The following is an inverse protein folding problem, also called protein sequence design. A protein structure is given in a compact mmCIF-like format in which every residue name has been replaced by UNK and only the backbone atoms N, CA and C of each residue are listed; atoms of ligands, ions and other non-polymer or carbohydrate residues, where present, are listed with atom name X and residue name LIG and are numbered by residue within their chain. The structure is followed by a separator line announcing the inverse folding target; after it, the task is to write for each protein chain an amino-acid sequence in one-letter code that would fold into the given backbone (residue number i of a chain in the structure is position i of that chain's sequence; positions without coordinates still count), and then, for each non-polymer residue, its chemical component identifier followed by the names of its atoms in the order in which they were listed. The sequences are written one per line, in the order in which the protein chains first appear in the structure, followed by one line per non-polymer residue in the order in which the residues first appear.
data_IF_697748987754
#
_entry.id   IF_697748987754
#
_cell.length_a   1.000
_cell.length_b   1.000
_cell.length_c   1.000
_cell.angle_alpha   90.00
_cell.angle_beta   90.00
_cell.angle_gamma   90.00
#
_symmetry.space_group_name_H-M   'P 1'
#
loop_
_entity.id
_entity.type
_entity.pdbx_description
1 polymer ?
#
# COMPACT_ATOMS: atom_id res chain seq x y z
N UNK A 1 20.15 -7.58 -7.07
CA UNK A 1 20.35 -6.77 -7.67
C UNK A 1 18.89 -6.15 -7.95
N UNK A 2 18.16 -5.01 -7.70
CA UNK A 2 16.63 -4.42 -8.26
C UNK A 2 17.06 -3.91 -9.38
N UNK A 3 15.79 -3.37 -10.67
CA UNK A 3 16.23 -3.08 -11.70
C UNK A 3 16.51 -1.70 -11.55
N UNK A 4 16.68 -0.91 -10.68
CA UNK A 4 17.68 0.35 -10.51
C UNK A 4 18.86 0.18 -9.70
N UNK A 5 19.60 -0.79 -9.45
CA UNK A 5 21.20 -0.88 -8.88
C UNK A 5 21.32 -0.98 -7.62
N UNK A 6 20.00 -1.04 -6.69
CA UNK A 6 19.55 -0.97 -5.18
C UNK A 6 19.56 -2.36 -4.63
N UNK A 7 20.03 -2.51 -3.37
CA UNK A 7 19.65 -3.90 -2.85
C UNK A 7 19.62 -3.82 -1.53
N UNK A 8 18.86 -5.05 -1.12
CA UNK A 8 18.70 -5.41 0.43
C UNK A 8 19.70 -6.23 0.97
N UNK A 9 20.73 -5.46 2.01
CA UNK A 9 21.59 -6.57 2.18
C UNK A 9 21.57 -7.51 3.24
N UNK A 10 20.38 -7.48 4.00
CA UNK A 10 20.14 -8.38 5.00
C UNK A 10 18.69 -8.59 5.58
N UNK A 11 18.10 -9.49 5.71
CA UNK A 11 16.72 -9.49 6.18
C UNK A 11 16.85 -10.63 7.71
N UNK A 12 16.85 -9.70 8.74
CA UNK A 12 16.43 -10.80 10.08
C UNK A 12 15.25 -10.57 11.05
N UNK A 13 14.77 -12.04 11.00
CA UNK A 13 13.92 -11.80 11.92
C UNK A 13 14.49 -12.75 13.11
N UNK A 14 13.93 -12.07 14.30
CA UNK A 14 13.72 -12.81 15.53
C UNK A 14 12.19 -13.28 16.28
N UNK A 15 12.91 -14.20 16.70
CA UNK A 15 11.73 -14.95 18.01
C UNK A 15 12.33 -14.92 19.30
N UNK A 16 12.11 -13.77 20.18
CA UNK A 16 12.88 -13.79 21.39
C UNK A 16 13.17 -11.99 22.27
N UNK A 17 14.11 -12.52 23.33
CA UNK A 17 13.89 -11.07 23.82
C UNK A 17 14.96 -10.01 23.58
N UNK A 18 14.45 -9.17 22.63
CA UNK A 18 15.22 -8.04 21.70
C UNK A 18 14.36 -6.73 21.65
N UNK A 19 15.42 -6.31 20.87
CA UNK A 19 14.85 -4.14 21.08
C UNK A 19 14.37 -4.38 19.74
N UNK A 20 14.15 -5.39 18.49
CA UNK A 20 13.45 -5.72 17.54
C UNK A 20 13.44 -7.18 17.37
N UNK A 21 12.26 -6.97 16.80
CA UNK A 21 11.09 -8.30 16.21
C UNK A 21 11.72 -8.51 14.97
N UNK A 22 11.73 -7.74 14.04
CA UNK A 22 12.36 -7.78 12.71
C UNK A 22 13.04 -6.56 12.46
N UNK A 23 14.15 -7.21 11.44
CA UNK A 23 15.21 -5.98 11.30
C UNK A 23 15.43 -5.85 9.08
N UNK A 24 16.04 -4.48 8.93
CA UNK A 24 16.23 -4.98 7.75
C UNK A 24 17.18 -4.08 7.10
N UNK A 25 18.17 -4.30 6.50
CA UNK A 25 19.15 -3.56 6.22
C UNK A 25 19.25 -2.81 4.45
N UNK A 26 18.99 -2.00 3.86
CA UNK A 26 18.97 -1.59 2.51
C UNK A 26 19.67 -0.38 1.73
N UNK A 27 20.49 -0.69 0.93
CA UNK A 27 21.51 -0.09 0.32
C UNK A 27 20.82 0.66 -0.97
N UNK A 28 20.47 1.88 -1.51
CA UNK A 28 19.96 2.37 -2.51
C UNK A 28 21.29 2.38 -3.80
N UNK A 29 21.07 3.14 -4.78
CA UNK A 29 21.56 3.14 -6.16
C UNK A 29 22.69 3.46 -6.16
N UNK A 30 22.34 4.57 -5.63
CA UNK A 30 23.67 5.65 -4.97
C UNK A 30 24.26 5.62 -3.58
N UNK A 31 24.28 4.13 -3.26
CA UNK A 31 24.88 3.51 -2.00
C UNK A 31 24.93 4.46 -0.51
N UNK A 32 23.52 5.44 -0.62
CA UNK A 32 22.91 5.39 1.01
C UNK A 32 22.40 4.29 1.53
N UNK A 33 22.85 3.58 2.78
CA UNK A 33 22.08 2.61 3.45
C UNK A 33 21.21 3.00 4.56
N UNK A 34 20.20 2.60 4.81
CA UNK A 34 19.04 2.74 5.60
C UNK A 34 18.73 1.20 6.69
N UNK A 35 18.66 1.16 7.76
CA UNK A 35 17.89 0.22 8.66
C UNK A 35 16.68 0.63 9.28
N UNK A 36 15.58 -0.54 8.78
CA UNK A 36 14.44 -0.30 9.07
C UNK A 36 14.11 -1.57 10.75
N UNK A 37 13.43 -1.38 11.81
CA UNK A 37 13.25 -2.26 12.83
C UNK A 37 12.08 -2.09 13.31
N UNK A 38 11.23 -3.42 12.94
CA UNK A 38 9.96 -3.16 13.84
C UNK A 38 10.16 -4.15 15.20
N UNK A 39 9.41 -3.33 16.13
CA UNK A 39 9.54 -3.87 17.25
C UNK A 39 7.50 -3.91 18.00
N UNK A 40 7.00 -4.70 17.89
CA UNK A 40 5.46 -4.45 17.55
C UNK A 40 4.94 -3.97 16.89
N UNK A 41 4.65 -2.73 17.35
CA UNK A 41 4.03 -1.91 16.29
C UNK A 41 4.57 -0.50 16.13
N UNK A 42 6.22 -0.57 16.24
CA UNK A 42 6.98 0.26 16.37
C UNK A 42 8.08 0.34 15.43
N UNK A 43 7.80 1.28 14.48
CA UNK A 43 8.74 1.39 13.64
C UNK A 43 10.06 2.06 13.57
N UNK A 44 11.42 1.81 13.74
CA UNK A 44 12.03 3.11 13.49
C UNK A 44 13.17 2.94 12.43
N UNK A 45 13.39 3.44 11.72
CA UNK A 45 14.29 3.46 10.62
C UNK A 45 15.31 4.46 11.10
N UNK A 46 16.80 3.67 10.70
CA UNK A 46 17.94 4.26 11.13
C UNK A 46 19.11 4.60 9.82
N UNK A 47 19.84 5.32 9.21
CA UNK A 47 20.86 5.44 8.79
C UNK A 47 22.19 4.31 9.13
N UNK A 48 22.21 4.13 7.59
CA UNK A 48 22.65 2.29 7.84
C UNK A 48 24.30 2.50 7.89
N UNK A 49 24.88 3.62 7.79
CA UNK A 49 26.51 3.82 8.11
C UNK A 49 26.64 4.80 9.46
N UNK A 50 25.83 5.26 10.52
CA UNK A 50 25.89 5.92 11.59
C UNK A 50 25.10 5.72 12.37
N UNK A 51 24.13 4.58 12.04
CA UNK A 51 23.19 4.12 12.94
C UNK A 51 22.26 5.05 13.88
N UNK A 52 22.64 6.56 13.36
CA UNK A 52 21.31 7.29 13.55
C UNK A 52 19.57 7.34 13.42
N UNK A 53 18.98 7.34 14.54
CA UNK A 53 17.45 7.32 14.14
C UNK A 53 17.13 8.47 13.52
N UNK A 54 16.62 8.01 12.05
CA UNK A 54 16.30 9.20 11.09
C UNK A 54 14.33 9.33 11.07
N UNK A 55 13.62 8.29 11.63
CA UNK A 55 12.26 8.14 12.28
C UNK A 55 12.06 7.16 13.05
N UNK A 56 11.04 7.08 13.96
CA UNK A 56 10.40 6.22 14.36
C UNK A 56 9.02 6.42 14.46
N UNK A 57 7.94 5.27 14.20
CA UNK A 57 6.95 5.75 14.19
C UNK A 57 6.28 4.64 14.98
N UNK A 58 4.90 5.07 15.51
CA UNK A 58 4.35 3.64 15.79
C UNK A 58 2.83 3.79 15.21
N UNK A 59 2.68 2.35 14.85
CA UNK A 59 1.55 2.05 14.50
C UNK A 59 0.26 2.08 15.27
N UNK A 60 -0.30 3.33 14.85
CA UNK A 60 -1.81 3.65 15.93
C UNK A 60 -3.33 3.71 15.13
N UNK A 61 -4.23 3.01 15.82
CA UNK A 61 -5.60 2.93 15.33
C UNK A 61 -6.39 3.96 14.58
N UNK A 62 -5.40 5.29 15.56
CA UNK A 62 -5.51 6.27 14.45
C UNK A 62 -5.15 7.18 13.63
N UNK A 63 -3.89 6.99 13.87
CA UNK A 63 -2.56 7.61 12.43
C UNK A 63 -1.49 7.03 13.16
N UNK A 64 -0.32 6.52 11.86
CA UNK A 64 0.63 6.80 12.44
C UNK A 64 1.41 7.71 13.04
N UNK A 65 1.50 7.89 14.77
CA UNK A 65 2.07 8.61 15.47
C UNK A 65 3.89 8.90 15.19
N UNK A 66 4.10 10.04 14.44
CA UNK A 66 5.74 10.19 15.07
C UNK A 66 5.94 10.88 16.09
N UNK A 67 6.76 9.58 16.33
CA UNK A 67 7.40 9.89 18.10
C UNK A 67 7.76 11.43 18.43
N UNK A 68 7.31 12.23 19.26
CA UNK A 68 7.58 13.78 18.82
C UNK A 68 8.96 14.03 19.57
N UNK A 69 9.51 13.39 20.01
CA UNK A 69 11.12 12.95 20.70
C UNK A 69 12.20 13.10 19.67
N UNK A 70 11.97 12.24 18.57
CA UNK A 70 12.45 11.98 17.61
C UNK A 70 12.13 12.43 16.39
N UNK A 71 11.67 14.29 16.10
CA UNK A 71 12.05 15.01 15.27
C UNK A 71 13.40 14.73 14.07
N UNK A 72 13.08 14.44 13.17
CA UNK A 72 14.38 14.17 12.15
C UNK A 72 15.23 15.30 12.42
N UNK A 73 16.28 15.07 12.82
CA UNK A 73 17.46 16.08 12.69
C UNK A 73 17.62 16.71 11.60
N UNK A 74 16.74 16.03 10.48
CA UNK A 74 17.03 16.80 8.97
C UNK A 74 16.00 17.65 8.24
N UNK A 75 15.44 18.52 9.15
CA UNK A 75 14.25 19.00 9.39
C UNK A 75 14.97 20.66 9.37
N UNK A 76 16.09 21.32 8.61
CA UNK A 76 16.34 22.79 8.87
C UNK A 76 14.87 23.40 8.27
N UNK A 77 13.97 24.38 9.51
CA UNK A 77 12.44 24.82 9.01
C UNK A 77 13.12 25.75 7.62
N UNK A 78 12.89 25.38 6.56
CA UNK A 78 12.97 25.93 5.10
C UNK A 78 12.13 25.05 4.30
N UNK A 79 11.39 26.00 3.53
CA UNK A 79 10.33 25.38 2.72
C UNK A 79 10.61 24.70 1.20
N UNK A 80 11.87 24.76 1.22
CA UNK A 80 11.75 24.71 -0.62
C UNK A 80 12.88 23.21 -1.34
N UNK A 81 13.73 22.18 -0.44
CA UNK A 81 14.50 21.20 -0.58
C UNK A 81 14.21 20.32 -0.07
N UNK A 82 13.46 19.03 -0.38
CA UNK A 82 13.73 17.82 0.13
C UNK A 82 15.24 17.11 0.15
N UNK A 83 15.76 17.04 1.93
CA UNK A 83 16.85 16.97 1.96
C UNK A 83 17.35 15.73 1.39
N UNK A 84 18.72 15.68 0.86
CA UNK A 84 19.00 13.91 0.24
C UNK A 84 18.83 12.97 0.87
N UNK A 85 19.01 13.36 2.04
CA UNK A 85 18.66 12.21 3.31
C UNK A 85 17.29 11.49 3.68
N UNK A 86 16.03 12.30 3.09
CA UNK A 86 15.15 11.84 2.89
C UNK A 86 14.10 11.26 1.69
N UNK A 87 15.29 12.17 0.63
CA UNK A 87 14.86 11.13 -0.58
C UNK A 87 15.29 9.74 -0.71
N UNK A 88 16.76 9.69 -0.27
CA UNK A 88 17.24 8.35 0.05
C UNK A 88 16.64 7.39 0.93
N UNK A 89 15.98 7.68 1.83
CA UNK A 89 15.01 6.78 3.08
C UNK A 89 13.95 6.49 2.45
N UNK A 90 13.15 6.96 1.85
CA UNK A 90 12.22 6.89 0.48
C UNK A 90 11.97 6.26 -0.22
N UNK A 91 13.63 5.52 -0.75
CA UNK A 91 13.91 5.37 -1.76
C UNK A 91 14.29 4.05 -1.21
N UNK A 92 14.92 3.75 -0.35
CA UNK A 92 15.17 2.65 0.82
C UNK A 92 14.37 2.16 1.07
N UNK A 93 13.04 2.56 1.94
CA UNK A 93 11.62 2.00 2.03
C UNK A 93 11.17 1.21 1.12
N UNK A 94 11.05 1.71 -0.14
CA UNK A 94 10.69 1.51 -1.49
C UNK A 94 11.42 0.42 -2.12
N UNK A 95 12.19 0.13 -1.83
CA UNK A 95 13.38 -0.82 -2.23
C UNK A 95 13.15 -1.96 -1.35
N UNK A 96 13.37 -1.68 0.65
CA UNK A 96 12.58 -2.80 1.47
C UNK A 96 11.20 -3.71 1.09
N UNK A 97 10.54 -2.87 0.70
CA UNK A 97 9.19 -3.26 0.47
C UNK A 97 8.92 -4.18 -0.88
N UNK A 98 9.64 -3.96 -1.75
CA UNK A 98 10.52 -4.68 -2.92
C UNK A 98 10.58 -5.78 -2.43
N UNK A 99 11.53 -6.18 -1.97
CA UNK A 99 12.07 -7.32 -1.27
C UNK A 99 11.29 -7.82 -0.18
N UNK A 100 10.65 -7.31 1.03
CA UNK A 100 9.94 -8.33 1.42
C UNK A 100 8.15 -8.56 0.84
N UNK A 101 7.75 -7.41 -0.10
CA UNK A 101 6.78 -8.17 -0.95
C UNK A 101 7.32 -9.23 -1.65
N UNK A 102 8.50 -9.51 -2.13
CA UNK A 102 8.82 -10.83 -3.14
C UNK A 102 9.27 -11.88 -2.68
N UNK A 103 9.51 -11.75 -1.05
CA UNK A 103 9.44 -13.06 -0.18
C UNK A 103 8.52 -13.48 0.26
N UNK A 104 6.83 -12.25 0.84
CA UNK A 104 5.67 -12.98 0.84
C UNK A 104 4.98 -13.37 -0.46
N UNK A 105 5.63 -14.56 -1.21
CA UNK A 105 4.87 -14.85 -2.45
C UNK A 105 4.02 -13.81 -3.79
N UNK A 106 4.32 -12.30 -3.28
CA UNK A 106 3.24 -11.63 -3.85
C UNK A 106 2.14 -11.14 -3.36
N UNK A 107 1.63 -9.99 -2.88
CA UNK A 107 0.62 -9.68 -1.82
C UNK A 107 -0.67 -10.58 -2.70
N UNK A 108 -1.50 -11.29 -1.59
CA UNK A 108 -2.77 -11.50 -1.99
C UNK A 108 -2.05 -13.67 -2.12
N UNK A 109 -1.31 -13.75 -2.24
CA UNK A 109 -0.54 -15.60 -2.33
C UNK A 109 -0.78 -16.05 -1.28
N UNK A 110 -0.70 -15.58 -0.27
CA UNK A 110 -0.67 -16.15 0.72
C UNK A 110 -2.28 -15.50 2.22
N UNK A 111 -2.84 -16.34 2.62
CA UNK A 111 -3.93 -15.49 3.39
C UNK A 111 -3.96 -14.34 3.82
N UNK A 112 -2.75 -14.19 4.64
CA UNK A 112 -2.31 -12.98 5.48
C UNK A 112 -1.83 -12.26 4.88
N UNK A 113 -1.69 -12.24 3.35
CA UNK A 113 -0.88 -11.12 2.80
C UNK A 113 -1.67 -10.59 1.57
N UNK A 114 -3.45 -10.41 2.07
CA UNK A 114 -4.40 -9.66 1.07
C UNK A 114 -4.43 -8.16 1.30
N UNK A 115 -3.62 -7.55 2.08
CA UNK A 115 -3.58 -6.37 2.45
C UNK A 115 -2.75 -5.63 3.27
N UNK A 116 -2.09 -4.29 2.37
CA UNK A 116 -1.41 -3.58 3.10
C UNK A 116 -1.47 -1.76 3.44
N UNK A 117 -1.20 -1.62 4.40
CA UNK A 117 -1.31 0.01 4.46
C UNK A 117 -0.21 0.74 4.35
N UNK A 118 -0.48 1.65 4.13
CA UNK A 118 0.37 2.97 3.49
C UNK A 118 0.23 4.19 4.52
N UNK A 119 0.86 4.75 5.07
CA UNK A 119 1.57 5.73 5.69
C UNK A 119 1.66 6.92 5.10
N UNK A 120 1.42 8.28 4.92
CA UNK A 120 2.46 9.05 4.48
C UNK A 120 2.60 10.35 5.44
N UNK A 121 3.44 10.81 5.16
CA UNK A 121 3.72 12.29 5.36
C UNK A 121 2.86 13.46 5.24
N UNK A 122 1.94 14.36 5.83
CA UNK A 122 1.35 15.34 5.46
C UNK A 122 2.42 16.12 4.39
N UNK A 123 2.08 16.16 3.43
CA UNK A 123 2.87 17.15 2.67
C UNK A 123 2.08 17.91 1.89
N UNK A 124 2.17 19.55 1.63
CA UNK A 124 1.62 20.69 1.40
C UNK A 124 1.80 20.34 -0.16
N UNK A 125 2.89 19.78 -0.63
CA UNK A 125 3.45 19.89 -2.29
C UNK A 125 2.94 18.39 -2.40
N UNK A 126 2.14 17.51 -2.05
CA UNK A 126 1.50 16.51 -2.10
C UNK A 126 2.35 15.19 -3.02
N UNK A 127 4.02 15.73 -2.42
CA UNK A 127 5.00 14.38 -3.03
C UNK A 127 4.05 13.33 -1.96
N UNK A 128 3.93 13.26 -0.73
CA UNK A 128 3.46 11.84 0.07
C UNK A 128 4.42 11.33 0.31
N UNK A 129 6.07 11.34 0.67
CA UNK A 129 6.91 10.64 1.03
C UNK A 129 5.75 9.27 1.83
N UNK A 130 6.23 8.03 1.82
CA UNK A 130 5.86 7.12 2.88
C UNK A 130 6.73 7.20 3.94
N UNK A 131 5.70 6.88 5.03
CA UNK A 131 6.19 6.77 6.66
C UNK A 131 6.46 5.31 7.54
N UNK A 132 5.35 4.76 7.00
CA UNK A 132 5.44 3.08 7.26
C UNK A 132 4.20 2.35 5.96
N UNK A 133 5.09 1.53 5.97
CA UNK A 133 4.53 0.27 5.41
C UNK A 133 4.35 -1.08 6.04
N UNK A 134 2.98 -1.42 6.34
CA UNK A 134 2.89 -2.59 6.69
C UNK A 134 1.40 -3.80 6.37
N UNK A 135 1.38 -4.91 6.61
CA UNK A 135 0.51 -5.97 6.54
C UNK A 135 -0.48 -5.67 7.22
N UNK A 136 -2.10 -5.57 7.16
CA UNK A 136 -2.79 -5.48 7.53
C UNK A 136 -3.98 -6.77 7.69
N UNK A 137 -3.86 -7.06 9.05
CA UNK A 137 -4.65 -8.96 9.49
C UNK A 137 -6.55 -8.77 9.53
N UNK A 138 -7.29 -9.39 9.44
CA UNK A 138 -8.55 -9.17 8.95
C UNK A 138 -9.15 -8.57 10.04
N UNK A 139 -8.70 -8.56 11.27
CA UNK A 139 -9.27 -7.96 12.18
C UNK A 139 -9.15 -6.23 11.95
N UNK A 140 -8.08 -5.85 11.69
CA UNK A 140 -7.64 -4.53 11.57
C UNK A 140 -8.38 -4.46 9.95
N UNK A 141 -8.86 -4.94 9.31
CA UNK A 141 -9.21 -5.01 7.76
C UNK A 141 -10.78 -4.26 8.15
N UNK A 142 -11.26 -5.37 8.58
CA UNK A 142 -12.87 -5.16 9.01
C UNK A 142 -13.18 -3.81 9.68
N UNK A 143 -12.52 -3.66 10.55
CA UNK A 143 -12.54 -2.30 11.51
C UNK A 143 -12.33 -1.17 10.58
N UNK A 144 -11.58 -0.90 9.53
CA UNK A 144 -10.78 0.11 8.84
C UNK A 144 -11.93 0.30 7.61
N UNK A 145 -11.87 -0.89 7.13
CA UNK A 145 -13.04 -0.96 5.88
C UNK A 145 -14.38 -1.51 6.18
N UNK A 146 -15.43 -1.11 6.14
CA UNK A 146 -16.45 -1.63 6.18
C UNK A 146 -16.85 -2.37 5.22
N UNK A 147 -17.04 -1.92 3.91
CA UNK A 147 -17.75 -3.58 3.34
C UNK A 147 -16.62 -4.42 2.36
N UNK A 148 -15.40 -4.46 3.44
CA UNK A 148 -14.47 -5.45 2.73
C UNK A 148 -15.45 -6.97 3.05
N UNK A 149 -16.21 -7.02 3.93
CA UNK A 149 -16.65 -8.59 3.48
C UNK A 149 -17.77 -8.53 2.52
N UNK A 150 -18.41 -7.64 2.21
CA UNK A 150 -18.87 -7.30 1.13
C UNK A 150 -18.76 -7.09 -0.34
N UNK A 151 -17.64 -6.53 -0.24
CA UNK A 151 -16.80 -6.76 -1.63
C UNK A 151 -16.31 -7.81 -1.80
N UNK A 152 -15.73 -8.77 -0.90
CA UNK A 152 -15.19 -10.02 -0.78
C UNK A 152 -16.59 -10.47 -1.43
N UNK A 153 -18.25 -10.66 -0.64
CA UNK A 153 -18.85 -11.68 -0.98
C UNK A 153 -19.73 -11.79 -2.25
N UNK A 154 -19.34 -10.64 -2.99
CA UNK A 154 -19.95 -10.45 -4.54
C UNK A 154 -18.72 -10.40 -5.22
N UNK A 155 -17.18 -10.35 -4.96
CA UNK A 155 -16.52 -11.14 -5.72
C UNK A 155 -16.42 -12.39 -5.79
N UNK A 156 -16.85 -13.25 -5.14
CA UNK A 156 -17.28 -14.54 -4.95
C UNK A 156 -18.33 -14.71 -5.39
N UNK A 157 -19.49 -14.23 -5.61
CA UNK A 157 -20.70 -14.73 -6.26
C UNK A 157 -20.11 -14.09 -7.98
N UNK A 158 -20.01 -13.34 -8.04
CA UNK A 158 -19.57 -12.85 -9.81
C UNK A 158 -18.46 -14.09 -9.76
N UNK A 159 -17.29 -14.31 -9.36
CA UNK A 159 -16.85 -15.35 -9.99
C UNK A 159 -17.55 -16.75 -9.91
N UNK A 160 -18.19 -17.49 -9.24
CA UNK A 160 -18.92 -18.77 -9.11
C UNK A 160 -19.97 -18.29 -9.97
N UNK A 161 -20.86 -17.40 -10.24
CA UNK A 161 -21.60 -17.54 -11.50
C UNK A 161 -21.34 -17.12 -12.81
N UNK A 162 -20.31 -15.97 -12.78
CA UNK A 162 -19.70 -16.43 -14.70
C UNK A 162 -18.95 -17.12 -14.33
N UNK A 163 -18.12 -18.02 -14.02
CA UNK A 163 -17.30 -18.95 -14.56
C UNK A 163 -18.35 -20.02 -14.66
N UNK A 164 -19.50 -20.42 -14.23
CA UNK A 164 -20.38 -21.53 -14.28
C UNK A 164 -21.25 -21.27 -15.72
N UNK A 165 -21.84 -19.47 -16.00
CA UNK A 165 -21.55 -18.97 -17.13
C UNK A 165 -21.23 -19.52 -18.39
N UNK A 166 -20.22 -19.19 -17.90
CA UNK A 166 -19.42 -18.91 -19.42
C UNK A 166 -17.83 -19.81 -19.17
N UNK A 167 -18.16 -21.17 -19.36
CA UNK A 167 -16.81 -22.05 -19.25
C UNK A 167 -16.16 -22.30 -20.06
N UNK A 168 -16.35 -21.50 -21.40
CA UNK A 168 -15.18 -21.62 -22.26
C UNK A 168 -14.27 -20.34 -22.67
N UNK A 169 -14.52 -19.25 -22.00
CA UNK A 169 -14.24 -18.01 -22.02
C UNK A 169 -12.77 -18.03 -21.27
N UNK A 170 -11.71 -17.23 -22.04
CA UNK A 170 -10.12 -17.40 -21.55
C UNK A 170 -10.23 -16.41 -20.17
N UNK A 171 -9.54 -16.69 -19.32
CA UNK A 171 -9.34 -16.19 -18.31
C UNK A 171 -9.10 -14.82 -18.30
N UNK A 172 -8.24 -13.64 -19.07
CA UNK A 172 -8.47 -12.61 -19.53
C UNK A 172 -9.95 -12.08 -19.86
N UNK A 173 -10.59 -12.77 -20.42
CA UNK A 173 -12.42 -12.26 -20.75
C UNK A 173 -13.29 -12.13 -19.57
N UNK A 174 -12.80 -13.40 -18.89
CA UNK A 174 -13.44 -13.98 -17.83
C UNK A 174 -13.25 -12.83 -16.77
N UNK A 175 -11.67 -12.93 -16.54
CA UNK A 175 -11.77 -11.83 -15.36
C UNK A 175 -12.29 -10.54 -15.45
N UNK A 176 -12.14 -9.77 -16.65
CA UNK A 176 -13.06 -8.50 -17.55
C UNK A 176 -14.11 -8.34 -17.01
N UNK A 177 -14.89 -9.60 -17.57
CA UNK A 177 -16.71 -9.78 -17.13
C UNK A 177 -16.69 -9.49 -15.89
N UNK A 178 -15.70 -10.14 -14.87
CA UNK A 178 -15.86 -10.50 -13.34
C UNK A 178 -15.82 -8.98 -12.41
N UNK A 179 -14.52 -8.07 -13.10
CA UNK A 179 -14.78 -6.36 -12.84
C UNK A 179 -16.10 -5.88 -13.01
N UNK A 180 -16.48 -6.12 -14.30
CA UNK A 180 -17.42 -5.50 -14.71
C UNK A 180 -18.61 -5.61 -13.98
N UNK A 181 -19.10 -6.68 -13.98
CA UNK A 181 -19.84 -7.40 -13.22
C UNK A 181 -20.29 -7.00 -11.54
N UNK A 182 -19.12 -6.61 -10.67
CA UNK A 182 -18.50 -6.20 -9.27
C UNK A 182 -18.69 -4.76 -9.62
N UNK A 183 -18.55 -3.95 -10.15
CA UNK A 183 -18.42 -2.58 -10.36
C UNK A 183 -19.75 -2.20 -10.76
N UNK A 184 -20.66 -2.90 -11.45
CA UNK A 184 -22.37 -2.77 -11.69
C UNK A 184 -23.05 -2.53 -10.51
N UNK A 185 -22.79 -4.16 -9.65
CA UNK A 185 -23.50 -4.45 -8.47
C UNK A 185 -22.69 -3.43 -7.68
N UNK A 186 -21.95 -2.69 -7.56
CA UNK A 186 -21.69 -1.44 -6.76
C UNK A 186 -22.09 -0.37 -6.88
N UNK A 187 -22.43 0.31 -8.07
CA UNK A 187 -22.93 1.19 -8.50
C UNK A 187 -24.29 1.55 -8.43
N UNK A 188 -25.20 -0.09 -8.87
CA UNK A 188 -26.45 0.30 -8.42
C UNK A 188 -26.53 0.36 -6.88
N UNK A 189 -25.59 -0.27 -5.95
CA UNK A 189 -25.72 -0.12 -4.41
C UNK A 189 -25.88 1.48 -4.19
N UNK A 190 -24.76 2.53 -4.97
CA UNK A 190 -25.18 3.93 -4.97
C UNK A 190 -24.37 4.20 -3.55
N UNK A 191 -23.26 3.65 -2.94
CA UNK A 191 -22.78 4.24 -1.55
C UNK A 191 -21.86 5.55 -1.90
N UNK A 192 -22.55 6.21 -1.01
CA UNK A 192 -21.53 7.49 -1.31
C UNK A 192 -20.08 7.92 -1.35
N UNK A 193 -19.44 6.93 -0.26
CA UNK A 193 -18.13 6.61 -0.08
C UNK A 193 -17.38 5.92 -1.06
N UNK A 194 -18.21 5.01 -1.54
CA UNK A 194 -17.87 4.08 -2.81
C UNK A 194 -17.43 4.96 -4.01
N UNK A 195 -16.53 4.64 -4.84
CA UNK A 195 -16.57 5.05 -6.04
C UNK A 195 -15.77 3.67 -6.81
N UNK A 196 -16.55 3.56 -8.31
CA UNK A 196 -16.07 2.45 -9.21
C UNK A 196 -15.18 2.39 -10.06
N UNK A 197 -14.47 2.14 -10.58
CA UNK A 197 -13.35 2.26 -12.08
C UNK A 197 -13.25 3.99 -12.01
N UNK A 198 -12.92 3.90 -11.16
CA UNK A 198 -12.01 5.68 -10.60
C UNK A 198 -11.19 5.90 -11.09
N UNK A 199 -10.22 6.34 -12.59
CA UNK A 199 -9.31 6.86 -13.14
C UNK A 199 -8.40 8.24 -12.21
N UNK A 200 -7.52 7.90 -11.87
CA UNK A 200 -6.71 9.13 -11.18
C UNK A 200 -5.45 9.42 -12.00
N UNK A 201 -4.98 10.83 -12.07
CA UNK A 201 -3.52 10.82 -13.21
C UNK A 201 -2.91 10.77 -11.51
N UNK A 202 -1.61 10.30 -12.16
CA UNK A 202 -0.80 10.11 -11.48
C UNK A 202 0.17 11.02 -10.37
N UNK A 203 0.35 12.05 -10.94
CA UNK A 203 1.14 13.23 -10.78
C UNK A 203 0.41 13.85 -9.98
N UNK A 204 -0.89 14.46 -10.12
CA UNK A 204 -1.77 15.03 -9.53
C UNK A 204 -2.92 14.76 -8.34
N UNK A 205 -3.18 12.98 -8.66
CA UNK A 205 -4.42 13.21 -7.98
C UNK A 205 -5.73 12.68 -8.60
N UNK A 206 -5.51 13.82 -9.31
CA UNK A 206 -6.88 14.51 -9.83
C UNK A 206 -7.86 13.68 -11.18
N UNK A 207 -8.93 13.46 -11.28
CA UNK A 207 -10.09 13.04 -11.74
C UNK A 207 -9.30 12.51 -13.00
N UNK A 208 -9.58 11.37 -13.76
CA UNK A 208 -8.33 11.25 -15.13
C UNK A 208 -9.88 10.55 -15.63
N UNK A 209 -9.67 10.83 -16.85
CA UNK A 209 -10.50 9.73 -18.11
C UNK A 209 -9.72 8.73 -18.23
N UNK A 210 -10.92 7.79 -18.28
CA UNK A 210 -10.60 6.09 -18.89
C UNK A 210 -9.64 6.07 -19.49
N UNK A 211 -8.40 5.68 -19.55
CA UNK A 211 -7.44 5.18 -20.45
C UNK A 211 -6.51 6.38 -20.76
N UNK A 212 -6.56 7.56 -19.73
CA UNK A 212 -5.26 8.12 -19.93
C UNK A 212 -4.30 7.95 -19.67
N UNK A 213 -3.19 8.42 -20.98
CA UNK A 213 -2.33 8.01 -20.64
C UNK A 213 -1.48 9.09 -18.91
N UNK A 214 -0.96 7.98 -18.26
CA UNK A 214 0.19 8.50 -16.93
C UNK A 214 -1.13 8.18 -15.92
N UNK A 215 -2.21 7.89 -15.84
CA UNK A 215 -3.17 7.54 -15.37
C UNK A 215 -3.62 6.27 -14.13
N UNK A 216 -3.85 6.04 -13.44
CA UNK A 216 -3.82 4.57 -12.81
C UNK A 216 -5.52 4.58 -12.19
N UNK A 217 -6.05 2.98 -12.71
CA UNK A 217 -7.49 2.79 -12.75
C UNK A 217 -7.40 2.46 -11.38
N UNK A 218 -8.44 2.45 -10.73
CA UNK A 218 -8.82 1.70 -9.01
C UNK A 218 -9.87 1.22 -9.36
N UNK A 219 -9.97 0.01 -9.09
CA UNK A 219 -11.45 -1.15 -9.89
C UNK A 219 -12.55 -0.53 -8.61
N UNK A 220 -12.50 -0.69 -7.15
CA UNK A 220 -12.99 0.05 -6.39
C UNK A 220 -11.96 0.96 -5.13
N UNK A 221 -12.85 2.15 -4.59
CA UNK A 221 -12.07 3.02 -3.40
C UNK A 221 -13.50 2.88 -2.66
N UNK A 222 -13.13 3.02 -1.61
CA UNK A 222 -13.86 3.49 -0.45
C UNK A 222 -13.26 4.39 0.71
N UNK A 223 -13.68 5.77 0.39
CA UNK A 223 -13.24 6.73 1.81
C UNK A 223 -14.47 6.19 3.32
N UNK A 224 -13.33 5.65 4.28
CA UNK A 224 -14.40 5.14 5.56
C UNK A 224 -14.67 6.46 6.01
N UNK A 225 -15.92 6.46 6.83
CA UNK A 225 -16.14 7.47 7.96
C UNK A 225 -14.70 7.96 8.71
N UNK A 226 -13.69 7.18 9.00
CA UNK A 226 -12.44 7.42 10.01
C UNK A 226 -11.38 8.06 9.49
N UNK A 227 -11.93 8.36 8.04
CA UNK A 227 -10.52 8.74 7.37
C UNK A 227 -9.80 7.73 6.42
N UNK A 228 -9.64 6.32 6.76
CA UNK A 228 -9.18 5.32 5.90
C UNK A 228 -9.61 5.54 4.45
N UNK A 229 -8.72 5.71 3.35
CA UNK A 229 -8.84 5.03 2.39
C UNK A 229 -8.70 3.25 1.61
N UNK A 230 -9.54 2.88 1.30
CA UNK A 230 -9.57 1.42 1.11
C UNK A 230 -9.72 1.14 0.04
N UNK A 231 -8.58 0.69 -1.13
CA UNK A 231 -8.51 0.54 -2.62
C UNK A 231 -8.80 -1.02 -2.18
N UNK A 232 -9.72 -1.44 -3.29
CA UNK A 232 -9.75 -2.55 -3.86
C UNK A 232 -9.61 -2.71 -4.75
N UNK A 233 -9.04 -4.00 -4.95
CA UNK A 233 -8.16 -4.50 -6.44
C UNK A 233 -8.72 -6.07 -6.14
N UNK A 234 -9.85 -6.56 -6.95
CA UNK A 234 -10.17 -7.84 -7.42
C UNK A 234 -9.34 -8.50 -8.24
N UNK A 235 -9.32 -9.74 -7.72
CA UNK A 235 -8.36 -10.62 -8.73
C UNK A 235 -8.36 -11.76 -9.04
N UNK A 236 -8.71 -12.22 -10.07
CA UNK A 236 -9.78 -13.68 -10.58
C UNK A 236 -8.56 -14.72 -11.66
N UNK A 237 -7.02 -14.04 -11.11
CA UNK A 237 -5.90 -15.09 -12.07
C UNK A 237 -4.95 -15.06 -10.74
N UNK A 238 -4.03 -16.24 -10.68
CA UNK A 238 -2.98 -16.55 -9.70
C UNK A 238 -2.17 -15.32 -9.43
N UNK A 239 -1.90 -14.29 -10.88
CA UNK A 239 -0.76 -13.41 -9.97
C UNK A 239 -1.03 -12.18 -9.16
N UNK A 240 -0.53 -12.18 -8.23
CA UNK A 240 -0.40 -11.01 -6.84
C UNK A 240 -0.22 -9.42 -8.32
N UNK A 241 -1.03 -8.22 -7.41
CA UNK A 241 0.04 -7.41 -7.54
C UNK A 241 1.14 -7.21 -7.44
N UNK A 242 1.88 -7.17 -7.96
CA UNK A 242 3.37 -6.48 -7.75
C UNK A 242 3.31 -5.39 -6.71
N UNK A 243 4.51 -5.34 -5.73
CA UNK A 243 4.17 -4.58 -4.76
C UNK A 243 4.72 -2.85 -5.54
N UNK A 244 5.56 -3.09 -5.92
CA UNK A 244 6.15 -1.63 -6.56
C UNK A 244 4.63 -1.34 -7.33
N UNK A 245 3.82 -2.33 -7.82
CA UNK A 245 2.28 -1.75 -8.39
C UNK A 245 1.55 -1.17 -7.29
N UNK A 246 1.43 -1.45 -6.10
CA UNK A 246 0.73 -1.25 -5.01
C UNK A 246 0.87 0.44 -4.81
N UNK A 247 2.19 0.93 -4.45
CA UNK A 247 2.30 2.14 -3.74
C UNK A 247 1.98 2.83 -4.67
N UNK A 248 2.01 2.96 -6.14
CA UNK A 248 1.74 3.88 -7.10
C UNK A 248 0.06 4.52 -6.96
N UNK A 249 -0.59 3.41 -6.93
CA UNK A 249 -2.36 3.63 -6.51
C UNK A 249 -2.20 4.42 -5.33
N UNK A 250 -1.59 3.14 -4.26
CA UNK A 250 -2.09 3.75 -2.96
C UNK A 250 -1.36 5.77 -2.43
N UNK A 251 -0.47 6.14 -3.52
CA UNK A 251 0.10 7.53 -3.27
C UNK A 251 -0.99 8.57 -4.25
N UNK A 252 -1.42 7.57 -5.05
CA UNK A 252 -2.41 8.56 -6.14
C UNK A 252 -3.43 8.52 -5.36
N UNK A 253 -3.96 7.30 -4.56
CA UNK A 253 -5.39 8.03 -3.64
C UNK A 253 -4.93 8.51 -2.74
N UNK A 254 -3.62 8.73 -2.09
CA UNK A 254 -3.36 9.74 -0.85
C UNK A 254 -3.49 11.16 -1.63
N UNK A 255 -3.05 11.48 -2.92
CA UNK A 255 -3.23 12.93 -3.38
C UNK A 255 -4.24 13.38 -3.68
N UNK A 256 -5.31 12.42 -4.15
CA UNK A 256 -6.64 12.22 -4.36
C UNK A 256 -7.62 12.71 -3.11
N UNK A 257 -7.07 12.37 -1.46
CA UNK A 257 -7.36 12.07 -0.20
C UNK A 257 -6.01 12.84 0.47
N UNK A 258 -5.68 14.07 0.77
CA UNK A 258 -4.54 14.52 1.24
C UNK A 258 -4.99 14.39 2.38
N UNK A 259 -6.07 14.47 2.90
CA UNK A 259 -6.69 14.01 4.25
C UNK A 259 -6.76 12.94 4.95
N UNK A 260 -6.81 12.19 4.37
CA UNK A 260 -6.48 10.67 4.57
C UNK A 260 -5.97 10.34 5.72
N UNK A 261 -5.85 9.23 6.87
CA UNK A 261 -4.87 8.88 7.86
C UNK A 261 -3.88 8.22 7.39
N UNK A 262 -4.34 7.46 5.90
CA UNK A 262 -3.56 5.95 5.47
C UNK A 262 -4.33 5.65 4.54
N UNK A 263 -3.59 4.47 3.51
CA UNK A 263 -4.22 4.03 2.57
C UNK A 263 -4.12 2.43 2.49
N UNK A 264 -5.71 1.81 2.71
CA UNK A 264 -5.29 0.16 2.95
C UNK A 264 -5.36 -0.23 1.42
N UNK A 265 -4.34 -0.84 0.80
CA UNK A 265 -4.22 -1.82 -0.72
C UNK A 265 -4.67 -3.05 -0.79
N UNK A 266 -5.30 -3.13 -1.20
CA UNK A 266 -6.52 -4.78 -0.91
C UNK A 266 -6.78 -5.53 -2.04
N UNK A 267 -6.11 -6.71 -2.05
CA UNK A 267 -6.58 -7.75 -3.05
C UNK A 267 -7.37 -8.59 -3.02
N UNK A 268 -8.78 -8.49 -3.26
CA UNK A 268 -9.54 -9.74 -3.36
C UNK A 268 -9.90 -10.69 -3.92
N UNK A 269 -9.58 -11.82 -3.51
CA UNK A 269 -9.40 -13.13 -4.34
C UNK A 269 -10.47 -13.53 -3.97
N UNK A 270 -11.56 -14.75 -4.75
CA UNK A 270 -12.61 -15.31 -4.65
C UNK A 270 -12.43 -15.93 -3.66
N UNK A 271 -13.06 -16.43 -2.31
CA UNK A 271 -12.77 -17.44 -1.79
C UNK A 271 -13.85 -19.07 -2.51
N UNK A 272 -13.31 -20.00 -2.37
CA UNK A 272 -13.57 -21.36 -2.59
C UNK A 272 -15.15 -21.74 -2.33
#
# INVERSE_FOLDING_TARGET
MLDGGGEVLSIQVRSGRGTWDERHAVVTPDGDSRVFENAGDVQTIRDGQSGEILSRSTFATDRAASDATIQPAFLPAAPFVVAPAVAATLEAAGMLFTVLAGRSAGLGKEPDSIALRYDFEPDPEKKFSVVWVGKVDQQALDQFCPHNEEVQAVTDDATRRLAALHPKLDKTRLGSLIHYDIGQTFKLRDYPEIKIEYSLDKATGDKANYGARDSVRLDLYELAPDQMVCVYDPKTGNEGLHPKRALVPARTAKRHFPTSRGIIMIQVRPRP
#
